data_IF_472280438249
#
_entry.id   IF_472280438249
#
_cell.length_a   1.000
_cell.length_b   1.000
_cell.length_c   1.000
_cell.angle_alpha   90.00
_cell.angle_beta   90.00
_cell.angle_gamma   90.00
#
_symmetry.space_group_name_H-M   'P 1'
#
loop_
_entity.id
_entity.type
_entity.pdbx_description
1 polymer ?
#
# COMPACT_ATOMS: atom_id res chain seq x y z
N UNK A 1 -4.47 -10.14 5.35
CA UNK A 1 -4.65 -11.08 6.79
C UNK A 1 -5.19 -10.64 8.05
N UNK A 2 -6.42 -9.18 8.00
CA UNK A 2 -7.16 -8.61 8.88
C UNK A 2 -8.84 -8.71 9.18
N UNK A 3 -9.19 -8.80 7.58
CA UNK A 3 -10.71 -8.47 7.65
C UNK A 3 -11.16 -9.79 7.87
N UNK A 4 -11.16 -11.03 7.34
CA UNK A 4 -11.86 -12.07 7.64
C UNK A 4 -11.87 -12.54 9.08
N UNK A 5 -10.17 -12.54 9.97
CA UNK A 5 -10.60 -12.32 11.52
C UNK A 5 -11.27 -11.65 12.41
N UNK A 6 -11.38 -10.34 11.92
CA UNK A 6 -11.90 -9.32 12.34
C UNK A 6 -13.41 -9.15 12.41
N UNK A 7 -13.76 -9.58 11.06
CA UNK A 7 -15.36 -10.14 10.97
C UNK A 7 -15.70 -11.33 12.16
N UNK A 8 -14.51 -12.45 12.19
CA UNK A 8 -15.22 -13.72 13.04
C UNK A 8 -15.06 -13.40 14.22
N UNK A 9 -13.92 -12.27 14.31
CA UNK A 9 -14.12 -11.90 15.99
C UNK A 9 -15.48 -10.73 16.75
N UNK A 10 -14.98 -10.03 15.79
CA UNK A 10 -16.09 -8.65 16.21
C UNK A 10 -17.70 -9.03 15.73
N UNK A 11 -17.87 -10.27 14.97
CA UNK A 11 -19.19 -10.00 14.68
C UNK A 11 -19.59 -11.96 15.31
N UNK A 12 -18.51 -12.59 15.15
CA UNK A 12 -19.21 -14.19 15.95
C UNK A 12 -18.92 -14.52 16.99
N UNK A 13 -17.58 -13.74 17.78
CA UNK A 13 -16.61 -14.05 19.02
C UNK A 13 -15.58 -15.03 18.82
N UNK A 14 -15.35 -15.52 17.66
CA UNK A 14 -14.54 -16.67 17.20
C UNK A 14 -13.37 -15.91 16.68
N UNK A 15 -12.70 -15.91 17.95
CA UNK A 15 -11.07 -15.70 17.63
C UNK A 15 -9.98 -17.03 18.06
N UNK A 16 -9.40 -17.67 17.07
CA UNK A 16 -8.52 -18.62 17.14
C UNK A 16 -7.29 -18.22 17.86
N UNK A 17 -7.04 -16.82 17.55
CA UNK A 17 -5.76 -16.70 18.13
C UNK A 17 -5.56 -15.95 19.04
N UNK A 18 -6.90 -15.76 19.92
CA UNK A 18 -6.93 -15.58 21.51
C UNK A 18 -6.35 -16.63 21.99
N UNK A 19 -6.81 -18.46 21.90
CA UNK A 19 -6.82 -19.47 22.06
C UNK A 19 -5.12 -20.02 22.54
N UNK A 20 -4.65 -19.73 21.12
CA UNK A 20 -3.19 -20.23 20.50
C UNK A 20 -2.41 -18.91 20.07
N UNK A 21 -1.64 -18.80 21.20
CA UNK A 21 -0.24 -17.65 21.27
C UNK A 21 0.69 -17.92 20.35
N UNK A 22 0.99 -18.83 19.27
CA UNK A 22 1.55 -18.74 18.08
C UNK A 22 0.68 -18.60 17.23
N UNK A 23 -0.42 -18.87 16.61
CA UNK A 23 -1.35 -18.04 15.93
C UNK A 23 -1.39 -16.36 16.11
N UNK A 24 -1.39 -16.51 17.66
CA UNK A 24 -1.18 -14.73 17.67
C UNK A 24 -0.34 -14.06 17.22
N UNK A 25 1.26 -14.75 17.11
CA UNK A 25 2.44 -14.26 16.85
C UNK A 25 2.21 -13.97 15.27
N UNK A 26 2.33 -15.23 14.82
CA UNK A 26 1.58 -15.46 13.17
C UNK A 26 1.09 -14.33 12.48
N UNK A 27 -0.30 -13.97 12.86
CA UNK A 27 -1.31 -13.22 12.48
C UNK A 27 -0.84 -11.90 12.57
N UNK A 28 0.03 -11.62 13.99
CA UNK A 28 0.37 -9.77 14.00
C UNK A 28 1.38 -9.51 12.71
N UNK A 29 2.85 -10.51 13.05
CA UNK A 29 3.93 -10.81 12.21
C UNK A 29 3.71 -10.36 10.98
N UNK A 30 2.84 -11.31 10.25
CA UNK A 30 2.38 -11.06 8.54
C UNK A 30 0.76 -10.18 8.38
N UNK A 31 0.59 -9.24 9.63
CA UNK A 31 -0.04 -8.12 9.42
C UNK A 31 0.88 -7.22 9.14
N UNK A 32 1.73 -6.85 10.11
CA UNK A 32 2.90 -5.58 10.01
C UNK A 32 3.67 -6.07 9.00
N UNK A 33 4.29 -6.98 8.18
CA UNK A 33 5.05 -7.52 7.06
C UNK A 33 3.97 -7.01 5.73
N UNK A 34 3.05 -7.30 5.90
CA UNK A 34 2.03 -7.41 4.72
C UNK A 34 1.54 -5.67 4.36
N UNK A 35 1.59 -5.26 5.55
CA UNK A 35 1.27 -3.86 5.73
C UNK A 35 2.61 -2.76 4.96
N UNK A 36 3.72 -3.12 5.54
CA UNK A 36 4.86 -2.73 5.07
C UNK A 36 5.17 -2.80 3.80
N UNK A 37 4.85 -4.07 3.22
CA UNK A 37 5.41 -4.99 1.76
C UNK A 37 3.97 -3.67 1.20
N UNK A 38 3.37 -3.53 1.53
CA UNK A 38 2.23 -2.22 0.40
C UNK A 38 2.87 -1.48 0.23
N UNK A 39 3.02 -0.93 1.16
CA UNK A 39 3.63 0.94 1.00
C UNK A 39 4.74 0.81 0.49
N UNK A 40 6.20 -0.03 0.65
CA UNK A 40 6.92 0.02 0.10
C UNK A 40 7.14 -0.29 -1.66
N UNK A 41 6.31 -1.36 -2.02
CA UNK A 41 5.93 -1.55 -3.29
C UNK A 41 5.37 -0.24 -4.08
N UNK A 42 4.32 0.58 -3.76
CA UNK A 42 3.76 1.50 -4.15
C UNK A 42 4.74 2.67 -4.35
N UNK A 43 5.62 2.99 -3.33
CA UNK A 43 6.73 3.88 -3.35
C UNK A 43 8.15 3.17 -4.14
N UNK A 44 8.01 1.84 -4.25
CA UNK A 44 9.34 1.67 -5.43
C UNK A 44 8.41 1.95 -6.85
N UNK A 45 6.91 1.73 -7.45
CA UNK A 45 6.39 2.11 -8.44
C UNK A 45 6.68 3.32 -8.56
N UNK A 46 6.50 4.69 -7.43
CA UNK A 46 6.53 5.74 -7.59
C UNK A 46 7.97 6.10 -8.08
N UNK A 47 8.87 5.49 -7.52
CA UNK A 47 10.46 5.80 -7.60
C UNK A 47 10.70 5.51 -9.32
N UNK A 48 10.30 4.46 -9.71
CA UNK A 48 10.57 3.55 -11.06
C UNK A 48 10.20 4.24 -12.10
N UNK A 49 8.53 5.34 -11.87
CA UNK A 49 7.55 5.76 -12.95
C UNK A 49 8.44 7.38 -12.99
N UNK A 50 8.93 8.21 -12.11
CA UNK A 50 10.32 8.90 -12.19
C UNK A 50 11.44 8.75 -13.01
N UNK A 51 11.85 7.44 -12.36
CA UNK A 51 13.17 6.97 -13.68
C UNK A 51 12.55 7.44 -14.84
N UNK A 52 12.09 6.08 -15.29
CA UNK A 52 11.55 6.11 -16.47
C UNK A 52 10.72 7.58 -17.67
N UNK A 53 10.74 8.17 -16.47
CA UNK A 53 10.06 9.60 -16.92
C UNK A 53 11.25 10.59 -17.56
N UNK A 54 12.13 10.22 -16.59
CA UNK A 54 13.61 11.33 -16.29
C UNK A 54 13.94 11.76 -17.77
N UNK A 55 14.05 13.10 -17.98
CA UNK A 55 14.44 13.28 -19.67
C UNK A 55 16.04 13.07 -19.66
N UNK A 56 16.83 12.35 -18.11
CA UNK A 56 18.14 12.46 -18.60
C UNK A 56 18.23 10.97 -18.78
N UNK A 57 19.13 10.04 -19.99
CA UNK A 57 19.08 8.88 -20.04
C UNK A 57 19.91 8.27 -19.40
N UNK A 58 20.83 8.77 -18.48
CA UNK A 58 21.36 8.28 -17.05
C UNK A 58 20.30 7.79 -16.16
N UNK A 59 19.80 8.81 -16.12
CA UNK A 59 18.96 8.36 -14.75
C UNK A 59 17.55 7.58 -15.11
N UNK A 60 16.85 7.21 -16.43
CA UNK A 60 16.37 6.10 -17.24
C UNK A 60 17.12 4.70 -17.11
N UNK A 61 18.14 4.51 -16.99
CA UNK A 61 19.19 3.76 -16.91
C UNK A 61 19.17 2.66 -15.71
N UNK A 62 18.24 3.51 -15.06
CA UNK A 62 18.36 2.53 -13.07
C UNK A 62 16.61 2.36 -13.39
N UNK A 63 15.97 2.18 -14.12
CA UNK A 63 14.98 1.64 -14.35
C UNK A 63 15.14 0.05 -15.52
N UNK A 64 15.59 -0.37 -14.70
CA UNK A 64 15.79 -2.19 -15.51
C UNK A 64 15.24 -3.00 -14.84
N UNK A 65 14.64 -4.07 -15.44
CA UNK A 65 13.83 -5.06 -14.22
C UNK A 65 14.66 -5.75 -13.65
N UNK A 66 16.11 -5.63 -14.31
CA UNK A 66 17.15 -6.50 -12.65
C UNK A 66 17.43 -5.82 -11.71
N UNK A 67 17.32 -4.55 -11.50
CA UNK A 67 17.39 -3.59 -10.41
C UNK A 67 16.14 -3.53 -9.77
N UNK A 68 14.97 -3.24 -10.33
CA UNK A 68 13.82 -3.46 -9.54
C UNK A 68 13.39 -4.94 -9.03
N UNK A 69 13.81 -6.19 -10.03
CA UNK A 69 13.35 -7.35 -9.01
C UNK A 69 14.36 -7.69 -7.90
N UNK A 70 15.63 -6.69 -7.84
CA UNK A 70 16.75 -7.06 -6.79
C UNK A 70 16.49 -6.00 -5.59
N UNK A 71 15.45 -4.74 -5.92
CA UNK A 71 15.26 -3.74 -5.07
C UNK A 71 13.76 -4.67 -4.36
N UNK A 72 13.06 -5.23 -4.97
CA UNK A 72 11.52 -5.84 -4.58
C UNK A 72 11.97 -7.18 -3.53
N UNK A 73 12.96 -7.57 -4.09
CA UNK A 73 13.85 -8.83 -2.97
C UNK A 73 14.11 -8.20 -1.80
N UNK A 74 14.84 -7.76 -2.04
CA UNK A 74 15.71 -7.18 -0.73
C UNK A 74 14.94 -6.41 -0.21
N UNK A 75 13.92 -5.60 -0.17
CA UNK A 75 13.11 -4.95 0.67
C UNK A 75 12.32 -5.71 1.20
N UNK A 76 11.63 -6.85 0.55
CA UNK A 76 10.71 -8.12 0.65
C UNK A 76 11.75 -8.87 2.19
N UNK A 77 12.94 -9.10 2.15
CA UNK A 77 13.90 -9.49 2.79
C UNK A 77 14.22 -8.88 4.10
N UNK A 78 14.50 -7.62 4.07
CA UNK A 78 14.38 -6.84 4.63
C UNK A 78 13.38 -6.45 6.28
N UNK A 79 11.78 -6.22 5.38
CA UNK A 79 10.72 -6.37 6.36
C UNK A 79 10.50 -7.76 6.95
N UNK A 80 10.43 -8.99 6.64
CA UNK A 80 10.78 -9.81 7.49
C UNK A 80 11.30 -9.98 8.23
N UNK A 81 13.14 -9.82 7.99
CA UNK A 81 13.97 -9.89 8.79
C UNK A 81 13.64 -8.65 10.29
N UNK A 82 13.11 -7.04 9.68
CA UNK A 82 13.04 -6.07 10.34
C UNK A 82 12.07 -6.68 11.63
N UNK A 83 10.57 -7.32 10.60
CA UNK A 83 9.41 -7.30 12.02
C UNK A 83 9.45 -8.51 12.56
N UNK A 84 10.91 -9.08 12.66
CA UNK A 84 10.86 -10.57 13.69
C UNK A 84 10.56 -10.40 14.83
N UNK A 85 10.94 -9.22 15.43
CA UNK A 85 10.78 -9.34 16.83
C UNK A 85 8.79 -9.19 17.10
N UNK A 86 7.93 -9.07 16.39
CA UNK A 86 7.06 -8.78 16.74
C UNK A 86 6.42 -10.79 16.91
N UNK A 87 7.15 -11.63 16.45
CA UNK A 87 7.17 -13.18 16.79
C UNK A 87 7.51 -13.24 18.56
N UNK A 88 8.42 -12.53 19.06
CA UNK A 88 9.11 -12.96 19.91
C UNK A 88 7.76 -11.92 21.18
N UNK A 89 7.18 -10.59 21.12
CA UNK A 89 6.77 -9.86 21.58
C UNK A 89 5.76 -9.83 21.79
N UNK A 90 4.75 -10.59 20.67
CA UNK A 90 2.96 -10.34 20.46
C UNK A 90 2.74 -11.51 21.77
N UNK A 91 1.79 -11.15 22.34
CA UNK A 91 1.35 -12.11 23.56
C UNK A 91 -0.50 -11.96 23.94
N UNK A 92 -1.12 -12.39 24.52
CA UNK A 92 -2.72 -12.67 24.55
C UNK A 92 -2.60 -11.90 25.57
N UNK A 93 -3.22 -10.72 25.65
CA UNK A 93 -3.71 -9.70 26.71
C UNK A 93 -5.21 -9.99 26.95
N UNK A 94 -5.36 -9.92 28.78
CA UNK A 94 -6.81 -10.01 29.51
C UNK A 94 -7.16 -8.47 28.98
N UNK A 95 -7.78 -7.97 28.54
CA UNK A 95 -8.67 -6.88 28.21
C UNK A 95 -9.64 -6.23 29.26
N UNK A 96 -10.61 -7.47 29.13
CA UNK A 96 -11.87 -7.21 30.68
C UNK A 96 -11.67 -8.90 31.07
N UNK A 97 -12.80 -9.08 32.20
CA UNK A 97 -12.95 -10.61 32.62
C UNK A 97 -13.61 -11.76 31.50
N UNK A 98 -12.83 -12.33 31.00
CA UNK A 98 -13.21 -13.18 30.27
C UNK A 98 -13.24 -12.71 28.90
N UNK A 99 -12.40 -11.80 28.48
CA UNK A 99 -12.08 -10.83 26.94
C UNK A 99 -10.67 -10.74 27.19
N UNK A 100 -9.66 -12.12 25.68
CA UNK A 100 -8.95 -11.95 25.37
C UNK A 100 -8.33 -11.19 24.31
N UNK A 101 -7.65 -10.26 24.34
CA UNK A 101 -7.20 -9.72 22.94
C UNK A 101 -5.79 -10.09 22.24
N UNK A 102 -5.59 -10.68 20.98
CA UNK A 102 -4.29 -10.71 20.79
C UNK A 102 -3.34 -9.19 20.45
N UNK A 103 -1.89 -8.97 21.36
CA UNK A 103 -1.77 -7.99 21.21
C UNK A 103 -0.01 -7.70 21.27
N UNK A 104 0.45 -6.57 20.96
CA UNK A 104 2.01 -6.54 21.59
C UNK A 104 2.05 -6.64 22.72
N UNK A 105 2.81 -6.67 23.36
CA UNK A 105 3.46 -6.76 24.74
C UNK A 105 3.62 -5.10 25.13
N UNK A 106 2.31 -4.99 26.27
CA UNK A 106 2.23 -3.33 26.90
C UNK A 106 3.68 -2.99 27.53
N UNK A 107 3.83 -1.59 27.37
CA UNK A 107 4.68 -0.61 28.23
C UNK A 107 5.52 -0.11 26.81
N UNK A 108 6.54 -0.28 27.31
CA UNK A 108 7.65 1.06 25.74
C UNK A 108 7.47 -0.16 24.85
N UNK A 109 7.64 -1.63 24.31
CA UNK A 109 7.53 -1.95 23.12
C UNK A 109 6.26 -1.50 21.89
N UNK A 110 5.01 -1.84 22.70
CA UNK A 110 3.64 -0.97 22.28
C UNK A 110 3.95 0.48 21.89
N UNK A 111 4.42 1.05 22.65
CA UNK A 111 5.03 2.51 22.21
C UNK A 111 5.40 2.71 20.95
N UNK A 112 7.08 1.75 20.87
CA UNK A 112 7.69 1.82 19.93
C UNK A 112 7.02 1.26 19.03
N UNK A 113 6.55 0.31 18.86
CA UNK A 113 5.48 -0.31 17.06
C UNK A 113 4.64 0.66 17.32
N UNK A 114 4.05 1.63 17.87
CA UNK A 114 3.15 2.62 17.56
C UNK A 114 3.63 3.85 16.51
N UNK A 115 4.81 4.19 17.22
CA UNK A 115 5.64 5.67 16.65
C UNK A 115 6.35 4.96 15.28
N UNK A 116 6.70 3.65 15.19
CA UNK A 116 6.89 2.94 13.89
C UNK A 116 6.29 2.33 13.22
N UNK A 117 4.87 2.22 13.36
CA UNK A 117 3.86 2.66 12.76
C UNK A 117 3.42 4.23 11.91
N UNK A 118 3.33 4.81 12.82
CA UNK A 118 3.02 6.09 12.19
C UNK A 118 3.99 6.66 11.58
N UNK A 119 5.57 6.11 11.72
CA UNK A 119 6.38 6.82 10.94
C UNK A 119 6.09 6.27 9.44
N UNK A 120 6.53 4.97 9.36
CA UNK A 120 6.68 3.74 8.52
C UNK A 120 5.20 3.54 7.29
N UNK A 121 4.08 3.64 7.83
CA UNK A 121 3.09 3.81 7.43
C UNK A 121 1.85 5.11 7.13
N UNK A 122 2.30 5.60 8.35
CA UNK A 122 1.32 7.05 8.54
C UNK A 122 2.21 8.04 7.21
N UNK A 123 3.50 8.51 7.68
CA UNK A 123 4.20 9.99 7.71
C UNK A 123 4.87 9.33 6.64
N UNK A 124 6.06 8.38 6.06
CA UNK A 124 7.04 8.19 5.45
C UNK A 124 6.54 7.87 3.70
N UNK A 125 5.33 7.28 3.21
CA UNK A 125 5.07 6.41 2.49
C UNK A 125 3.89 8.20 1.51
N UNK A 126 3.27 8.54 2.19
CA UNK A 126 2.03 9.52 1.51
C UNK A 126 3.49 10.59 0.93
N UNK A 127 4.43 11.08 1.98
CA UNK A 127 5.22 12.45 1.30
C UNK A 127 6.11 11.19 0.40
N UNK A 128 6.74 10.45 0.36
CA UNK A 128 8.06 10.01 -0.50
C UNK A 128 6.75 9.64 -1.76
N UNK A 129 5.81 9.52 -2.01
CA UNK A 129 5.00 9.08 -3.20
C UNK A 129 4.17 10.71 -3.45
N UNK A 130 4.05 11.31 -2.79
CA UNK A 130 4.00 12.99 -3.27
C UNK A 130 5.01 13.54 -4.12
N UNK A 131 6.28 13.88 -2.98
CA UNK A 131 7.34 14.00 -3.71
C UNK A 131 7.21 13.18 -5.32
N UNK A 132 7.62 11.88 -5.31
CA UNK A 132 8.04 11.35 -6.44
C UNK A 132 7.17 10.98 -7.73
N UNK A 133 5.30 11.37 -7.16
CA UNK A 133 4.27 11.94 -7.65
C UNK A 133 4.35 13.05 -8.89
N UNK A 134 4.73 14.08 -7.85
CA UNK A 134 5.02 15.22 -8.50
C UNK A 134 6.49 15.75 -9.15
N UNK A 135 7.54 14.63 -9.18
CA UNK A 135 8.37 14.39 -9.86
C UNK A 135 8.48 14.09 -11.52
N UNK A 136 7.26 12.92 -11.10
CA UNK A 136 6.90 12.33 -12.09
C UNK A 136 6.02 13.39 -13.16
N UNK A 137 4.86 14.31 -12.67
CA UNK A 137 4.61 14.93 -13.82
C UNK A 137 5.18 16.01 -14.29
N UNK A 138 6.47 16.72 -13.32
CA UNK A 138 7.11 17.46 -14.02
C UNK A 138 7.82 17.41 -15.11
N UNK A 139 8.54 16.03 -14.52
CA UNK A 139 9.30 15.22 -16.29
C UNK A 139 8.58 15.27 -17.33
N UNK A 140 7.10 15.00 -17.61
CA UNK A 140 6.00 14.56 -18.57
C UNK A 140 6.06 15.88 -19.10
N UNK A 141 5.96 16.57 -18.00
CA UNK A 141 5.38 18.33 -18.44
C UNK A 141 7.20 18.63 -19.76
N UNK A 142 7.97 18.33 -18.82
CA UNK A 142 9.45 18.89 -19.66
C UNK A 142 9.41 18.57 -20.86
N UNK A 143 8.89 16.75 -20.76
CA UNK A 143 9.54 16.02 -22.17
C UNK A 143 7.87 16.29 -23.42
N UNK A 144 7.22 17.06 -22.94
CA UNK A 144 5.73 17.10 -24.07
C UNK A 144 5.84 18.80 -24.62
N UNK A 145 6.97 19.92 -23.78
CA UNK A 145 6.95 20.78 -24.44
C UNK A 145 7.63 21.13 -25.32
N UNK A 146 9.13 20.28 -25.49
CA UNK A 146 9.52 20.61 -27.26
C UNK A 146 9.27 20.14 -27.96
N UNK A 147 8.58 19.07 -27.88
CA UNK A 147 7.84 18.32 -29.09
C UNK A 147 6.83 18.94 -29.68
N UNK A 148 6.37 19.48 -29.75
CA UNK A 148 5.28 20.84 -30.21
C UNK A 148 5.92 21.69 -31.09
N UNK A 149 6.89 22.53 -30.96
CA UNK A 149 7.93 23.35 -31.61
C UNK A 149 8.63 22.63 -32.89
N UNK A 150 8.83 21.36 -33.37
CA UNK A 150 9.74 21.06 -33.99
C UNK A 150 8.72 20.13 -34.85
N UNK A 151 7.50 20.08 -35.48
CA UNK A 151 6.63 19.13 -36.00
C UNK A 151 6.30 19.83 -37.43
N UNK A 152 7.29 20.43 -37.89
CA UNK A 152 7.59 21.06 -39.39
C UNK A 152 8.90 20.27 -40.14
N UNK A 153 9.26 18.89 -39.66
CA UNK A 153 9.93 17.96 -41.25
C UNK A 153 9.37 16.71 -41.08
N UNK A 154 8.91 16.44 -42.39
CA UNK A 154 8.26 15.08 -42.78
C UNK A 154 9.99 14.26 -42.70
N UNK A 155 8.91 13.13 -42.29
CA UNK A 155 9.95 11.82 -43.06
C UNK A 155 9.10 10.69 -41.35
N UNK A 156 8.70 9.72 -41.82
CA UNK A 156 8.35 8.67 -41.00
C UNK A 156 7.73 7.81 -40.64
N UNK A 157 6.33 7.71 -40.76
CA UNK A 157 5.23 7.47 -40.70
C UNK A 157 5.38 6.29 -39.75
N UNK A 158 5.83 5.33 -40.20
CA UNK A 158 5.90 3.83 -39.16
C UNK A 158 6.74 4.33 -37.65
N UNK A 159 7.94 4.97 -37.45
CA UNK A 159 8.05 5.10 -35.94
C UNK A 159 7.46 5.89 -34.84
N UNK A 160 6.68 6.76 -35.52
CA UNK A 160 5.54 7.83 -34.66
C UNK A 160 4.56 7.49 -34.06
N UNK A 161 4.43 6.08 -34.47
CA UNK A 161 2.86 5.20 -34.16
C UNK A 161 3.54 4.55 -32.87
N UNK A 162 4.28 3.83 -32.77
CA UNK A 162 5.05 2.62 -31.35
C UNK A 162 5.30 3.99 -30.55
N UNK A 163 5.67 5.47 -30.94
CA UNK A 163 6.08 6.33 -29.81
C UNK A 163 4.54 6.79 -28.94
N UNK A 164 4.06 6.46 -29.76
CA UNK A 164 2.66 7.21 -29.16
C UNK A 164 1.88 6.36 -28.36
N UNK A 165 2.10 4.81 -28.98
CA UNK A 165 1.49 3.66 -28.15
C UNK A 165 2.15 3.61 -27.12
N UNK A 166 3.18 3.56 -26.76
CA UNK A 166 4.05 3.22 -25.79
C UNK A 166 3.89 4.25 -24.71
N UNK A 167 3.21 5.95 -25.19
CA UNK A 167 3.59 6.93 -24.45
C UNK A 167 1.89 6.58 -23.49
N UNK A 168 1.36 6.47 -24.75
CA UNK A 168 -0.54 6.27 -23.79
C UNK A 168 -0.55 5.30 -22.99
N UNK A 169 0.35 4.30 -23.32
CA UNK A 169 0.54 3.31 -22.18
C UNK A 169 1.37 3.25 -20.69
N UNK A 170 2.21 4.05 -21.09
CA UNK A 170 3.18 4.56 -19.89
C UNK A 170 2.02 5.95 -19.04
N UNK A 171 1.12 6.53 -19.57
CA UNK A 171 0.34 7.56 -19.18
C UNK A 171 -0.73 7.27 -18.62
N UNK A 172 -1.49 5.61 -18.96
CA UNK A 172 -2.40 5.22 -18.33
C UNK A 172 -1.59 4.87 -16.97
N UNK A 173 -0.60 3.62 -16.98
CA UNK A 173 -0.15 3.34 -15.89
C UNK A 173 0.80 4.18 -14.83
N UNK A 174 0.58 5.74 -15.17
CA UNK A 174 1.10 6.86 -14.33
C UNK A 174 -0.28 7.67 -14.21
N UNK A 175 -1.27 7.29 -14.39
CA UNK A 175 -2.92 7.43 -13.74
C UNK A 175 -3.03 6.84 -12.77
N UNK A 176 -3.13 5.57 -13.19
CA UNK A 176 -3.37 4.13 -12.14
C UNK A 176 -2.75 4.60 -10.63
N UNK A 177 -1.14 4.68 -11.17
CA UNK A 177 -0.41 4.81 -9.81
C UNK A 177 -0.88 6.09 -9.01
N UNK A 178 -1.51 7.22 -9.61
CA UNK A 178 -1.72 8.71 -9.12
C UNK A 178 -3.36 8.56 -7.96
N UNK A 179 -4.04 7.40 -8.78
CA UNK A 179 -5.00 7.22 -8.07
C UNK A 179 -4.86 6.00 -7.01
N UNK A 180 -4.32 5.25 -6.94
CA UNK A 180 -3.39 3.80 -6.09
C UNK A 180 -2.67 5.23 -4.97
N UNK A 181 -1.84 6.26 -4.98
CA UNK A 181 -1.51 7.16 -4.16
C UNK A 181 -2.57 7.82 -3.24
N UNK A 182 -3.81 8.53 -4.17
CA UNK A 182 -4.91 9.03 -3.63
C UNK A 182 -5.74 8.35 -2.53
N UNK A 183 -6.25 6.90 -3.48
CA UNK A 183 -6.40 6.03 -2.72
C UNK A 183 -6.00 5.60 -1.16
N UNK A 184 -4.98 5.18 -1.32
CA UNK A 184 -3.90 5.41 -0.41
C UNK A 184 -4.02 5.80 0.80
N UNK A 185 -3.46 6.92 0.85
CA UNK A 185 -3.41 8.44 1.40
C UNK A 185 -4.67 8.75 2.23
N UNK A 186 -5.96 8.83 1.59
CA UNK A 186 -7.32 9.01 1.86
C UNK A 186 -7.77 7.90 2.77
N UNK A 187 -7.34 6.30 2.72
CA UNK A 187 -7.81 5.65 3.22
C UNK A 187 -7.41 5.26 4.56
N UNK A 188 -5.86 5.69 4.62
CA UNK A 188 -5.09 5.22 5.82
C UNK A 188 -4.58 6.39 6.69
N UNK A 189 -5.13 7.81 6.22
CA UNK A 189 -4.75 8.79 7.05
C UNK A 189 -5.39 9.09 8.20
N UNK A 190 -6.92 8.61 8.14
CA UNK A 190 -7.53 8.41 9.43
C UNK A 190 -7.36 7.92 10.38
N UNK A 191 -6.93 6.24 10.31
CA UNK A 191 -6.14 5.41 11.37
C UNK A 191 -5.34 5.81 11.67
N UNK A 192 -4.15 7.14 10.93
CA UNK A 192 -2.90 7.60 11.34
C UNK A 192 -3.51 8.17 12.73
N UNK A 193 -4.03 9.73 12.57
CA UNK A 193 -4.57 10.36 13.12
C UNK A 193 -5.35 9.48 14.58
N UNK A 194 -6.04 8.46 14.70
CA UNK A 194 -6.02 8.02 15.88
C UNK A 194 -5.47 7.50 16.43
N UNK A 195 -4.56 6.78 15.87
CA UNK A 195 -3.20 6.50 16.57
C UNK A 195 -2.44 7.23 17.06
N UNK A 196 -2.22 8.23 16.61
CA UNK A 196 -1.36 9.78 16.95
C UNK A 196 -1.92 10.24 18.01
N UNK A 197 -3.01 10.52 18.41
CA UNK A 197 -4.33 10.80 19.40
C UNK A 197 -4.10 9.93 20.33
N UNK A 198 -4.18 8.58 20.34
CA UNK A 198 -3.96 7.53 21.33
C UNK A 198 -2.71 7.56 22.13
N UNK A 199 -1.49 7.63 20.96
CA UNK A 199 -0.57 7.54 22.08
C UNK A 199 0.45 9.08 22.43
N UNK A 200 -0.84 10.48 22.33
CA UNK A 200 -0.71 11.60 23.01
C UNK A 200 -1.76 11.52 24.26
N UNK A 201 -2.48 10.26 24.23
CA UNK A 201 -3.46 10.67 25.50
C UNK A 201 -3.45 9.56 26.49
N UNK A 202 -2.60 8.49 26.66
CA UNK A 202 -1.92 7.39 26.87
C UNK A 202 -2.16 7.60 28.45
N UNK A 203 -1.50 8.83 28.48
CA UNK A 203 -1.06 9.12 29.90
C UNK A 203 -2.21 9.64 30.77
N UNK A 204 -3.96 10.31 30.10
CA UNK A 204 -4.27 11.31 30.53
C UNK A 204 -5.37 10.22 31.34
N UNK A 205 -6.04 10.49 31.92
CA UNK A 205 -7.10 9.46 32.51
C UNK A 205 -8.71 9.55 31.79
N UNK A 206 -9.21 8.58 31.02
CA UNK A 206 -10.11 8.81 30.27
C UNK A 206 -11.32 8.76 31.23
N UNK A 207 -12.63 9.12 30.65
CA UNK A 207 -14.14 8.62 31.41
C UNK A 207 -14.62 7.53 30.62
N UNK A 208 -15.16 6.55 30.91
CA UNK A 208 -15.69 5.38 30.52
C UNK A 208 -16.34 5.72 29.05
N UNK A 209 -17.37 6.67 29.18
CA UNK A 209 -17.86 7.40 27.52
C UNK A 209 -16.61 7.71 26.55
N UNK A 210 -15.74 8.24 27.13
CA UNK A 210 -14.50 8.65 26.09
C UNK A 210 -14.17 7.44 25.75
N UNK A 211 -13.38 6.62 26.30
CA UNK A 211 -12.99 5.18 26.22
C UNK A 211 -14.05 4.45 24.81
N UNK A 212 -15.43 4.46 24.84
CA UNK A 212 -16.16 3.99 23.75
C UNK A 212 -16.21 4.59 22.84
N UNK A 213 -16.26 5.75 22.78
CA UNK A 213 -16.26 6.66 21.68
C UNK A 213 -14.70 6.39 21.21
N UNK A 214 -13.75 6.35 21.90
CA UNK A 214 -12.43 6.50 21.10
C UNK A 214 -12.15 4.83 20.40
N UNK A 215 -12.87 4.05 20.78
CA UNK A 215 -13.45 2.60 20.42
C UNK A 215 -13.98 2.37 19.40
N UNK A 216 -15.22 2.92 19.55
CA UNK A 216 -15.96 3.17 18.11
C UNK A 216 -15.33 3.90 16.87
N UNK A 217 -14.62 4.77 17.23
CA UNK A 217 -14.11 5.68 16.40
C UNK A 217 -12.50 4.72 15.73
N UNK A 218 -12.10 4.25 16.19
CA UNK A 218 -10.69 3.34 15.99
C UNK A 218 -11.55 2.43 15.10
N UNK A 219 -12.84 1.67 15.67
CA UNK A 219 -12.96 0.48 14.91
C UNK A 219 -13.51 0.79 13.43
N UNK A 220 -14.31 2.17 13.52
CA UNK A 220 -14.64 2.51 11.99
C UNK A 220 -13.33 3.11 10.84
N UNK A 221 -12.28 4.13 11.69
CA UNK A 221 -10.90 4.01 10.82
C UNK A 221 -10.59 2.67 10.37
N UNK A 222 -9.91 1.83 11.65
CA UNK A 222 -9.90 0.35 10.54
C UNK A 222 -10.77 -0.03 9.50
N UNK A 223 -11.85 0.06 9.68
CA UNK A 223 -12.62 -0.70 8.66
C UNK A 223 -12.28 0.14 7.86
N UNK A 224 -11.79 1.43 7.48
CA UNK A 224 -11.81 2.54 6.04
C UNK A 224 -10.41 1.99 5.86
N UNK A 225 -9.43 1.97 6.59
CA UNK A 225 -8.16 1.30 6.67
C UNK A 225 -8.11 -0.19 5.73
N UNK A 226 -9.02 -0.99 6.09
CA UNK A 226 -8.96 -2.14 5.25
C UNK A 226 -9.99 -2.13 3.57
N UNK A 227 -11.32 -1.19 3.29
CA UNK A 227 -11.31 -0.72 2.33
C UNK A 227 -10.54 -0.65 1.34
N UNK A 228 -9.40 -0.06 1.36
CA UNK A 228 -8.11 -0.15 0.80
C UNK A 228 -7.67 -0.87 -0.22
N UNK A 229 -7.35 -1.97 0.69
CA UNK A 229 -6.96 -3.35 0.60
C UNK A 229 -7.66 -3.93 -0.76
N UNK A 230 -8.76 -3.96 -0.80
CA UNK A 230 -10.14 -4.29 -1.69
C UNK A 230 -10.20 -3.58 -2.48
N UNK A 231 -9.92 -1.85 -2.93
CA UNK A 231 -10.56 -1.19 -3.75
C UNK A 231 -9.18 -0.97 -4.52
N UNK A 232 -8.10 -0.97 -4.35
CA UNK A 232 -7.05 -1.23 -5.21
C UNK A 232 -7.16 -2.39 -6.32
N UNK A 233 -7.95 -3.45 -6.13
CA UNK A 233 -8.19 -4.36 -7.51
C UNK A 233 -9.18 -3.71 -8.74
N UNK A 234 -10.19 -2.78 -7.86
CA UNK A 234 -11.18 -2.47 -8.62
C UNK A 234 -10.64 -1.22 -9.50
N UNK A 235 -9.97 0.01 -8.88
CA UNK A 235 -8.94 0.61 -9.12
C UNK A 235 -8.53 0.60 -10.68
N UNK A 236 -7.69 -0.43 -9.87
CA UNK A 236 -6.87 -1.18 -11.73
C UNK A 236 -7.52 -1.88 -12.54
N UNK A 237 -9.36 -1.62 -12.55
CA UNK A 237 -9.71 -2.78 -13.30
C UNK A 237 -10.27 -1.56 -14.55
N UNK A 238 -10.98 -0.25 -13.38
CA UNK A 238 -11.65 0.62 -13.92
C UNK A 238 -10.81 1.57 -15.00
N UNK A 239 -9.44 1.93 -14.47
CA UNK A 239 -8.63 3.15 -14.65
C UNK A 239 -7.66 2.15 -15.97
N UNK A 240 -7.49 1.24 -16.00
CA UNK A 240 -6.69 0.37 -17.10
C UNK A 240 -7.79 -0.25 -17.68
N UNK A 241 -7.52 0.45 -19.49
CA UNK A 241 -7.94 -0.35 -20.54
C UNK A 241 -7.44 -1.29 -21.06
N UNK A 242 -6.08 -1.12 -20.53
CA UNK A 242 -5.35 -2.49 -21.34
C UNK A 242 -5.34 -3.86 -20.37
N UNK A 243 -5.60 -3.17 -18.92
CA UNK A 243 -5.78 -4.36 -18.11
C UNK A 243 -6.85 -4.99 -18.47
N UNK A 244 -8.33 -4.31 -18.50
CA UNK A 244 -9.50 -5.07 -18.97
C UNK A 244 -9.35 -5.82 -20.45
N UNK A 245 -8.46 -5.42 -21.32
CA UNK A 245 -8.08 -5.85 -22.33
C UNK A 245 -7.33 -7.46 -22.53
N UNK A 246 -6.57 -7.33 -21.62
CA UNK A 246 -5.96 -8.34 -21.24
C UNK A 246 -6.49 -9.38 -20.25
N UNK A 247 -7.64 -8.80 -19.17
CA UNK A 247 -8.70 -10.02 -18.76
C UNK A 247 -9.58 -10.38 -19.19
N UNK A 248 -10.55 -9.92 -20.33
CA UNK A 248 -11.01 -10.51 -21.37
C UNK A 248 -10.05 -11.50 -22.57
N UNK A 249 -9.34 -11.46 -22.83
CA UNK A 249 -8.16 -11.91 -23.42
C UNK A 249 -8.40 -13.41 -22.81
N UNK A 250 -7.53 -13.57 -20.84
CA UNK A 250 -7.51 -14.25 -20.17
C UNK A 250 -8.70 -15.62 -20.13
N UNK A 251 -9.91 -14.51 -20.01
CA UNK A 251 -11.04 -15.07 -19.61
C UNK A 251 -11.57 -16.14 -21.41
N UNK A 252 -11.48 -15.26 -22.09
CA UNK A 252 -11.87 -15.74 -23.82
C UNK A 252 -10.76 -17.02 -23.71
N UNK A 253 -9.71 -17.00 -23.48
CA UNK A 253 -8.23 -18.01 -23.47
C UNK A 253 -9.26 -18.83 -22.86
N UNK A 254 -9.44 -18.87 -21.61
CA UNK A 254 -9.29 -20.14 -20.50
C UNK A 254 -11.16 -20.90 -20.78
N UNK A 255 -11.86 -20.00 -21.27
CA UNK A 255 -13.36 -20.33 -21.97
C UNK A 255 -13.17 -21.45 -23.16
N UNK A 256 -12.27 -20.77 -24.31
CA UNK A 256 -11.93 -21.35 -25.25
C UNK A 256 -11.29 -22.46 -24.35
N UNK A 257 -10.38 -23.27 -23.86
CA UNK A 257 -9.57 -23.81 -23.33
C UNK A 257 -10.83 -25.43 -22.62
N UNK A 258 -11.42 -24.20 -21.70
CA UNK A 258 -12.84 -25.42 -21.24
C UNK A 258 -13.72 -26.01 -21.70
N UNK A 259 -13.81 -24.98 -23.34
CA UNK A 259 -14.89 -25.88 -24.47
C UNK A 259 -14.69 -26.38 -25.39
N UNK A 260 -13.21 -27.05 -25.38
CA UNK A 260 -12.08 -27.91 -26.47
C UNK A 260 -11.60 -28.65 -25.97
#
# INVERSE_FOLDING_TARGET
FGLLPTILSSGYNIDPSTNNIVLCRLRLYFAYVFSSWQSSYIILAAIDRTFITSPNANTRRFSTRRLITISMVGISVFWLLFMSHGLIFSQIIQFAPGYFVCYCQPGLYSTLIAYQSISILGVIPPLVMTIFGFLTVKNIRRVQRPAQHSRAVDTGVIAVGQLHALHSKDQQLIRMLLVDIISFTLCKFPSEIMTIYSQITQYNAKSVEQQIIEQSVLQLTFLWYFVDNGISCYTNIVVSKTFRAELKRIFSNAYAFYFH
#
